data_IF_877630672999
#
_entry.id   IF_877630672999
#
_cell.length_a   1.000
_cell.length_b   1.000
_cell.length_c   1.000
_cell.angle_alpha   90.00
_cell.angle_beta   90.00
_cell.angle_gamma   90.00
#
_symmetry.space_group_name_H-M   'P 1'
#
loop_
_entity.id
_entity.type
_entity.pdbx_description
1 polymer ?
#
# COMPACT_ATOMS: atom_id res chain seq x y z
N UNK A 1 -0.18 -21.08 30.01
CA UNK A 1 -1.90 -20.52 29.20
C UNK A 1 -1.74 -21.05 28.22
N UNK A 2 -2.62 -22.20 27.80
CA UNK A 2 -2.56 -22.22 26.37
C UNK A 2 -3.18 -21.08 25.80
N UNK A 3 -2.83 -21.03 24.39
CA UNK A 3 -3.69 -19.77 23.75
C UNK A 3 -5.06 -20.62 23.25
N UNK A 4 -5.11 -21.73 23.45
CA UNK A 4 -6.62 -22.15 23.17
C UNK A 4 -7.89 -21.78 24.43
N UNK A 5 -6.94 -21.09 25.93
CA UNK A 5 -7.94 -20.53 27.22
C UNK A 5 -8.11 -18.96 26.57
N UNK A 6 -7.30 -18.30 25.75
CA UNK A 6 -7.65 -17.17 25.18
C UNK A 6 -9.32 -17.36 24.57
N UNK A 7 -10.15 -16.30 25.01
CA UNK A 7 -11.14 -16.24 24.72
C UNK A 7 -11.76 -15.69 23.45
N UNK A 8 -11.98 -16.48 22.26
CA UNK A 8 -12.75 -15.47 21.12
C UNK A 8 -13.25 -13.95 21.25
N UNK A 9 -12.67 -13.12 20.31
CA UNK A 9 -13.57 -11.67 19.99
C UNK A 9 -13.68 -11.58 18.86
N UNK A 10 -15.00 -11.24 18.79
CA UNK A 10 -15.58 -10.82 17.66
C UNK A 10 -14.85 -9.21 16.91
N UNK A 11 -14.60 -9.40 15.36
CA UNK A 11 -14.21 -8.54 14.96
C UNK A 11 -14.55 -7.00 15.08
N UNK A 12 -15.68 -7.29 15.16
CA UNK A 12 -16.07 -5.33 15.65
C UNK A 12 -16.12 -5.38 16.72
N UNK A 13 -15.24 -5.92 17.95
CA UNK A 13 -14.71 -5.42 19.05
C UNK A 13 -13.61 -4.13 18.85
N UNK A 14 -12.87 -4.59 17.76
CA UNK A 14 -12.52 -3.57 16.89
C UNK A 14 -12.37 -1.69 16.71
N UNK A 15 -13.90 -2.16 16.34
CA UNK A 15 -14.52 -0.90 16.52
C UNK A 15 -15.20 0.00 17.35
N UNK A 16 -15.71 -1.20 18.33
CA UNK A 16 -16.39 -0.09 19.91
C UNK A 16 -15.72 -0.30 20.74
N UNK A 17 -14.04 -1.04 21.15
CA UNK A 17 -13.09 -1.14 22.33
C UNK A 17 -12.01 -0.89 21.28
N UNK A 18 -11.48 0.20 22.56
CA UNK A 18 -9.95 0.47 23.08
C UNK A 18 -9.10 -1.27 23.21
N UNK A 19 -8.24 -1.51 22.07
CA UNK A 19 -7.69 -3.12 22.25
C UNK A 19 -6.19 -2.41 22.04
N UNK A 20 -5.40 -2.10 23.20
CA UNK A 20 -4.07 -1.82 23.53
C UNK A 20 -3.34 -2.63 24.56
N UNK A 21 -2.36 -3.02 24.70
CA UNK A 21 -1.19 -3.46 25.58
C UNK A 21 -0.71 -2.25 26.38
N UNK A 22 -0.48 -1.42 26.03
CA UNK A 22 0.06 0.36 26.51
C UNK A 22 -1.30 1.17 26.64
N UNK A 23 -1.23 2.25 27.22
CA UNK A 23 -1.31 3.52 26.85
C UNK A 23 -1.87 4.08 25.39
N UNK A 24 -3.04 4.33 24.68
CA UNK A 24 -2.87 4.78 23.56
C UNK A 24 -2.10 5.67 23.05
N UNK A 25 -1.72 6.87 23.76
CA UNK A 25 -0.89 8.21 23.49
C UNK A 25 0.58 7.60 23.25
N UNK A 26 0.77 5.75 24.00
CA UNK A 26 2.44 5.44 23.99
C UNK A 26 2.14 4.36 22.72
N UNK A 27 0.77 4.19 21.82
CA UNK A 27 1.55 3.77 20.88
C UNK A 27 1.73 4.37 19.26
N UNK A 28 2.77 3.76 18.90
CA UNK A 28 3.22 4.11 17.59
C UNK A 28 2.65 4.53 16.62
N UNK A 29 1.42 3.78 16.39
CA UNK A 29 0.75 4.00 15.15
C UNK A 29 -0.54 3.67 15.53
N UNK A 30 -1.92 4.24 14.99
CA UNK A 30 -2.96 3.64 15.11
C UNK A 30 -3.36 3.52 13.50
N UNK A 31 -3.58 1.89 12.99
CA UNK A 31 -4.73 1.95 11.78
C UNK A 31 -5.78 2.11 12.13
N UNK A 32 -6.69 2.48 11.07
CA UNK A 32 -7.76 3.15 11.16
C UNK A 32 -8.44 2.50 9.75
N UNK A 33 -10.08 1.98 9.56
CA UNK A 33 -10.39 0.89 8.85
C UNK A 33 -11.61 2.32 7.97
N UNK A 34 -11.52 2.19 6.46
CA UNK A 34 -12.23 3.08 5.31
C UNK A 34 -13.29 3.81 6.11
N UNK A 35 -14.10 2.73 6.77
CA UNK A 35 -15.28 3.19 7.54
C UNK A 35 -16.89 2.98 6.51
N UNK A 36 -16.16 2.33 5.68
CA UNK A 36 -17.92 2.81 4.39
C UNK A 36 -18.60 2.23 4.25
N UNK A 37 -19.00 1.32 6.07
CA UNK A 37 -20.29 0.76 6.52
C UNK A 37 -20.73 1.12 7.08
N UNK A 38 -20.00 1.96 8.12
CA UNK A 38 -20.74 2.51 9.20
C UNK A 38 -19.81 4.42 9.08
N UNK A 39 -20.47 5.31 8.41
CA UNK A 39 -19.98 6.65 8.69
C UNK A 39 -19.88 6.85 10.31
N UNK A 40 -18.75 7.57 11.12
CA UNK A 40 -18.23 7.70 12.01
C UNK A 40 -17.74 6.60 12.77
N UNK A 41 -17.66 5.27 12.31
CA UNK A 41 -17.23 4.35 13.19
C UNK A 41 -16.09 3.30 12.78
N UNK A 42 -15.07 3.66 12.98
CA UNK A 42 -13.63 3.62 12.10
C UNK A 42 -12.99 2.70 13.27
N UNK A 43 -13.06 0.87 12.50
CA UNK A 43 -12.40 0.09 13.92
C UNK A 43 -10.76 1.09 13.60
N UNK A 44 -10.27 0.68 14.63
CA UNK A 44 -9.16 0.98 15.07
C UNK A 44 -8.16 -0.01 15.80
N UNK A 45 -7.01 -0.26 15.34
CA UNK A 45 -5.71 -0.95 15.54
C UNK A 45 -4.58 -0.33 16.03
N UNK A 46 -4.54 -0.66 17.28
CA UNK A 46 -3.41 0.31 17.85
C UNK A 46 -2.06 -0.71 17.89
N UNK A 47 -1.18 -0.18 17.49
CA UNK A 47 0.20 -0.74 17.68
C UNK A 47 1.09 0.05 18.58
N UNK A 48 2.01 -0.17 19.35
CA UNK A 48 2.95 0.73 20.41
C UNK A 48 4.01 0.12 19.80
N UNK A 49 4.47 -0.55 18.58
CA UNK A 49 5.44 -0.33 17.82
C UNK A 49 5.10 -1.15 16.60
N UNK A 50 6.08 -0.38 15.33
CA UNK A 50 5.74 -0.68 14.08
C UNK A 50 6.82 -2.09 13.75
N UNK A 51 7.54 -2.58 14.12
CA UNK A 51 8.74 -3.31 14.17
C UNK A 51 8.36 -4.69 13.77
N UNK A 52 7.34 -5.60 14.71
CA UNK A 52 6.59 -6.58 14.00
C UNK A 52 6.13 -6.25 12.79
N UNK A 53 5.18 -5.63 12.67
CA UNK A 53 4.05 -5.01 11.74
C UNK A 53 5.24 -5.09 9.90
N UNK A 54 5.82 -4.02 10.21
CA UNK A 54 7.09 -3.93 9.33
C UNK A 54 7.77 -5.10 8.79
N UNK A 55 8.20 -5.96 10.16
CA UNK A 55 8.99 -7.64 9.68
C UNK A 55 8.01 -8.54 8.79
N UNK A 56 6.82 -8.30 9.29
CA UNK A 56 5.69 -9.49 8.77
C UNK A 56 4.98 -9.16 7.49
N UNK A 57 5.11 -7.71 7.12
CA UNK A 57 4.93 -7.57 5.76
C UNK A 57 5.90 -7.90 4.55
N UNK A 58 7.26 -7.24 4.90
CA UNK A 58 8.38 -7.48 4.07
C UNK A 58 9.13 -9.27 3.48
N UNK A 59 8.86 -10.02 4.12
CA UNK A 59 9.42 -11.22 4.14
C UNK A 59 7.88 -11.80 3.01
N UNK A 60 6.67 -11.90 2.90
CA UNK A 60 5.99 -11.87 2.32
C UNK A 60 5.73 -11.44 1.34
N UNK A 61 5.82 -10.00 1.31
CA UNK A 61 6.33 -9.48 0.18
C UNK A 61 7.30 -9.75 -1.19
N UNK A 62 8.41 -10.04 -0.54
CA UNK A 62 9.78 -10.48 -1.39
C UNK A 62 8.94 -12.12 -1.93
N UNK A 63 8.65 -12.71 -1.05
CA UNK A 63 8.52 -14.35 -1.47
C UNK A 63 7.09 -14.32 -2.60
N UNK A 64 6.49 -13.69 -2.09
CA UNK A 64 5.07 -13.70 -3.29
C UNK A 64 5.38 -12.91 -4.43
N UNK A 65 5.29 -11.53 -4.25
CA UNK A 65 5.35 -10.81 -5.02
C UNK A 65 7.07 -9.95 -5.75
N UNK A 66 7.70 -10.28 -4.91
CA UNK A 66 9.04 -9.72 -5.90
C UNK A 66 10.28 -11.24 -5.76
N UNK A 67 9.41 -12.87 -5.62
CA UNK A 67 10.55 -13.94 -5.89
C UNK A 67 11.76 -13.97 -6.81
N UNK A 68 11.51 -12.83 -8.06
CA UNK A 68 12.82 -13.52 -8.91
C UNK A 68 14.07 -12.37 -8.88
N UNK A 69 13.53 -11.27 -7.81
CA UNK A 69 14.37 -9.80 -7.81
C UNK A 69 14.34 -9.58 -6.33
N UNK A 70 15.51 -8.31 -6.33
CA UNK A 70 15.75 -8.09 -4.69
C UNK A 70 15.03 -6.42 -5.06
N UNK A 71 15.19 -5.53 -6.29
CA UNK A 71 14.70 -4.46 -6.26
C UNK A 71 14.05 -4.41 -7.90
N UNK A 72 13.45 -3.11 -8.07
CA UNK A 72 12.50 -2.74 -9.58
C UNK A 72 11.81 -1.52 -9.42
N UNK A 73 11.74 -0.68 -10.25
CA UNK A 73 10.85 0.72 -10.21
C UNK A 73 9.98 0.08 -10.10
N UNK A 74 9.59 0.86 -9.08
CA UNK A 74 7.75 0.98 -8.58
C UNK A 74 7.08 2.11 -8.88
N UNK A 75 6.36 1.83 -9.30
CA UNK A 75 4.95 3.60 -9.31
C UNK A 75 3.94 3.19 -8.12
N UNK A 76 3.62 3.79 -7.24
CA UNK A 76 2.68 4.10 -6.11
C UNK A 76 1.62 4.95 -6.43
N UNK A 77 -0.03 4.42 -6.63
CA UNK A 77 -0.96 5.33 -6.89
C UNK A 77 -1.43 5.38 -5.88
N UNK A 78 -1.32 5.46 -4.73
CA UNK A 78 -2.16 5.76 -3.66
C UNK A 78 -1.18 6.53 -2.65
N UNK A 79 -1.95 7.62 -1.60
CA UNK A 79 -1.11 7.72 -0.69
C UNK A 79 0.33 7.50 0.06
N UNK A 80 1.24 7.96 0.20
CA UNK A 80 2.35 7.67 1.05
C UNK A 80 2.10 7.46 2.50
N UNK A 81 2.91 7.34 4.22
CA UNK A 81 2.94 7.62 4.46
C UNK A 81 3.11 8.52 5.65
N UNK A 82 3.09 9.19 4.82
CA UNK A 82 3.33 10.89 5.60
C UNK A 82 2.12 11.68 5.01
N UNK A 83 1.58 11.33 4.32
CA UNK A 83 -0.12 11.54 4.06
C UNK A 83 -0.95 11.20 4.68
N UNK A 84 -0.54 10.07 5.26
CA UNK A 84 -1.89 8.85 5.16
C UNK A 84 -1.48 8.08 6.90
N UNK A 85 -1.28 8.69 7.89
CA UNK A 85 -0.66 7.91 8.80
C UNK A 85 -1.77 7.31 9.97
N UNK A 86 -2.89 7.05 9.69
CA UNK A 86 -4.17 5.76 9.98
C UNK A 86 -3.90 5.25 8.66
N UNK A 87 -3.19 4.97 7.95
CA UNK A 87 -3.47 4.14 6.83
C UNK A 87 -2.78 2.87 7.00
N UNK A 88 -2.98 1.40 7.21
CA UNK A 88 -2.20 0.64 6.87
C UNK A 88 -1.79 0.19 5.39
N UNK A 89 -2.04 0.59 4.53
CA UNK A 89 -1.95 0.28 2.95
C UNK A 89 -0.92 1.03 2.81
N UNK A 90 -1.05 2.39 2.83
CA UNK A 90 -0.23 3.89 3.14
C UNK A 90 0.94 3.37 3.46
N UNK A 91 1.21 2.61 4.92
CA UNK A 91 2.42 2.22 5.67
C UNK A 91 3.05 1.09 4.68
N UNK A 92 2.37 0.04 4.31
CA UNK A 92 2.67 -0.99 3.37
C UNK A 92 3.29 -0.51 2.47
N UNK A 93 2.49 0.10 1.56
CA UNK A 93 3.30 0.68 -0.21
C UNK A 93 4.46 1.66 0.41
N UNK A 94 4.75 2.28 1.08
CA UNK A 94 5.45 3.05 1.55
C UNK A 94 7.36 2.06 1.80
N UNK A 95 6.66 1.25 2.48
CA UNK A 95 8.27 0.15 3.42
C UNK A 95 8.30 -0.94 2.10
N UNK A 96 7.64 -1.14 1.27
CA UNK A 96 7.68 -1.62 -0.12
C UNK A 96 8.54 -1.02 -0.96
N UNK A 97 8.30 0.23 -1.07
CA UNK A 97 8.98 1.58 -2.16
C UNK A 97 10.51 1.36 -1.49
N UNK A 98 10.81 1.61 0.20
CA UNK A 98 11.96 1.73 0.86
C UNK A 98 12.63 0.54 0.55
N UNK A 99 12.11 -0.55 1.12
CA UNK A 99 13.09 -1.85 0.94
C UNK A 99 13.13 -2.33 -0.53
N UNK A 100 12.41 -2.44 -1.23
CA UNK A 100 12.82 -3.04 -2.52
C UNK A 100 12.65 -2.13 -3.70
N UNK A 101 12.16 -0.84 -3.97
CA UNK A 101 12.01 0.15 -4.65
C UNK A 101 13.72 0.16 -5.76
N UNK A 102 13.76 0.44 -6.83
CA UNK A 102 15.00 1.03 -7.08
C UNK A 102 14.84 2.35 -7.84
N UNK A 103 15.83 3.00 -8.41
CA UNK A 103 16.00 4.36 -8.61
C UNK A 103 14.77 4.56 -9.51
N UNK A 104 14.20 5.70 -9.24
CA UNK A 104 13.17 6.18 -9.96
C UNK A 104 11.63 5.83 -9.80
N UNK A 105 11.70 4.66 -8.62
CA UNK A 105 10.87 4.45 -8.01
C UNK A 105 10.25 5.53 -6.94
N UNK A 106 8.59 6.24 -6.82
CA UNK A 106 7.90 6.74 -6.03
C UNK A 106 6.43 6.84 -6.16
N UNK A 107 6.00 7.70 -5.61
CA UNK A 107 4.51 7.78 -5.01
C UNK A 107 4.10 9.09 -6.18
N UNK A 108 2.96 8.84 -6.88
CA UNK A 108 2.28 9.37 -7.74
C UNK A 108 0.84 9.67 -7.58
N UNK A 109 0.56 9.66 -6.37
CA UNK A 109 -0.69 10.23 -5.53
C UNK A 109 -0.48 11.15 -4.32
N UNK A 110 -0.83 12.47 -4.88
CA UNK A 110 -0.46 13.76 -3.70
C UNK A 110 -1.60 14.51 -3.63
N UNK A 111 -1.65 15.63 -3.02
CA UNK A 111 -2.69 16.46 -2.50
C UNK A 111 -3.76 16.93 -3.41
N UNK A 112 -3.41 16.90 -4.56
CA UNK A 112 -4.30 17.16 -5.69
C UNK A 112 -5.02 15.73 -6.50
N UNK A 113 -4.42 14.77 -5.99
CA UNK A 113 -5.14 13.67 -6.52
C UNK A 113 -4.12 12.67 -7.21
N UNK A 114 -4.37 11.49 -7.60
CA UNK A 114 -3.22 11.11 -8.74
C UNK A 114 -2.93 11.75 -9.86
N UNK A 115 -1.32 12.20 -9.98
CA UNK A 115 -0.27 12.35 -11.04
C UNK A 115 -0.24 12.00 -12.20
N UNK A 116 -1.93 11.49 -13.03
CA UNK A 116 -1.60 10.44 -14.35
C UNK A 116 -0.58 11.35 -15.31
N UNK A 117 0.06 12.60 -15.32
CA UNK A 117 0.70 12.57 -16.21
C UNK A 117 2.04 12.41 -15.80
N UNK A 118 2.67 12.37 -14.63
CA UNK A 118 3.27 11.22 -13.61
C UNK A 118 3.91 10.15 -14.30
N UNK A 119 2.70 9.07 -14.03
CA UNK A 119 3.06 7.76 -14.34
C UNK A 119 2.66 7.37 -15.68
N UNK A 120 2.35 8.35 -16.54
CA UNK A 120 2.53 8.33 -18.43
C UNK A 120 3.73 8.56 -18.21
N UNK A 121 4.66 9.48 -17.73
CA UNK A 121 5.46 9.25 -18.17
C UNK A 121 6.93 8.67 -17.28
N UNK A 122 6.61 7.77 -16.38
CA UNK A 122 6.83 6.65 -15.85
C UNK A 122 7.51 5.44 -17.08
N UNK A 123 5.87 5.04 -17.36
CA UNK A 123 5.23 4.18 -18.21
C UNK A 123 6.25 4.56 -19.50
N UNK A 124 5.95 5.60 -20.08
CA UNK A 124 7.16 5.39 -21.28
C UNK A 124 8.38 5.79 -21.05
N UNK A 125 8.96 5.90 -20.05
CA UNK A 125 10.45 5.66 -19.68
C UNK A 125 10.60 4.15 -19.68
N UNK A 126 9.72 3.66 -18.41
CA UNK A 126 10.21 1.54 -18.64
C UNK A 126 9.59 1.66 -20.01
N UNK A 127 9.28 1.79 -21.06
CA UNK A 127 9.27 1.02 -22.80
C UNK A 127 10.71 1.29 -23.04
N UNK A 128 10.81 2.83 -22.94
CA UNK A 128 12.06 3.17 -23.59
C UNK A 128 13.37 2.63 -23.08
N UNK A 129 13.33 1.79 -21.62
CA UNK A 129 14.42 1.52 -20.96
C UNK A 129 14.16 0.09 -21.10
N UNK A 130 13.28 -0.66 -21.43
CA UNK A 130 12.93 -2.30 -21.68
C UNK A 130 13.31 -2.67 -20.36
N UNK A 131 12.76 -1.99 -18.94
CA UNK A 131 13.08 -2.82 -17.68
C UNK A 131 11.73 -2.93 -17.36
N UNK A 132 11.34 -4.03 -16.52
CA UNK A 132 10.41 -4.28 -15.86
C UNK A 132 9.76 -3.37 -14.71
N UNK A 133 8.63 -2.83 -14.47
CA UNK A 133 8.44 -2.22 -13.86
C UNK A 133 7.06 -3.00 -12.73
N UNK A 134 7.04 -2.22 -11.52
CA UNK A 134 5.50 -2.36 -10.98
C UNK A 134 4.81 -1.05 -10.70
N UNK A 135 3.66 -1.61 -10.81
CA UNK A 135 2.49 -0.44 -10.70
C UNK A 135 1.72 -1.07 -8.96
N UNK A 136 1.58 -0.22 -8.20
CA UNK A 136 0.96 -0.74 -6.83
C UNK A 136 -0.41 0.44 -6.37
N UNK A 137 -1.35 -0.04 -5.83
CA UNK A 137 -2.64 0.85 -5.88
C UNK A 137 -3.50 0.10 -5.18
N UNK A 138 -4.94 0.40 -4.95
CA UNK A 138 -6.34 0.21 -4.73
C UNK A 138 -6.59 0.60 -6.30
N UNK A 139 -8.01 -0.36 -6.18
CA UNK A 139 -8.70 -0.80 -7.32
C UNK A 139 -9.18 0.43 -8.54
N UNK A 140 -9.52 0.87 -7.73
CA UNK A 140 -9.97 2.41 -8.15
C UNK A 140 -9.00 3.16 -8.73
N UNK A 141 -8.16 3.28 -8.37
CA UNK A 141 -6.67 4.14 -9.19
C UNK A 141 -6.36 3.63 -10.28
N UNK A 142 -6.53 2.21 -10.48
CA UNK A 142 -6.23 1.74 -11.82
C UNK A 142 -7.44 2.09 -12.76
N UNK A 143 -8.63 1.98 -12.46
CA UNK A 143 -9.96 2.51 -13.39
C UNK A 143 -9.64 4.09 -13.76
N UNK A 144 -9.34 4.70 -12.83
CA UNK A 144 -9.09 6.09 -13.05
C UNK A 144 -7.65 6.35 -14.06
N UNK A 145 -6.75 5.27 -14.16
CA UNK A 145 -5.50 5.39 -14.89
C UNK A 145 -5.82 4.73 -16.15
N UNK A 146 -6.69 3.89 -16.37
CA UNK A 146 -6.90 3.28 -17.71
C UNK A 146 -8.00 3.90 -18.32
N UNK A 147 -8.86 4.83 -17.36
CA UNK A 147 -9.98 5.86 -18.19
C UNK A 147 -9.15 6.82 -18.98
N UNK A 148 -7.80 7.61 -18.01
CA UNK A 148 -6.96 8.40 -18.58
C UNK A 148 -6.50 8.14 -20.08
N UNK A 149 -5.53 7.14 -19.94
CA UNK A 149 -5.45 6.32 -20.89
C UNK A 149 -5.73 6.24 -21.76
N UNK A 150 -6.84 5.43 -21.74
CA UNK A 150 -7.78 5.28 -22.94
C UNK A 150 -8.26 6.61 -23.59
N UNK A 151 -8.66 7.74 -22.90
CA UNK A 151 -9.52 9.23 -23.71
C UNK A 151 -7.89 9.85 -24.70
N UNK A 152 -6.68 8.98 -24.49
CA UNK A 152 -5.55 9.50 -25.09
C UNK A 152 -4.75 8.48 -26.29
N UNK A 153 -5.77 7.60 -26.19
CA UNK A 153 -5.26 6.25 -27.19
C UNK A 153 -4.45 6.01 -26.88
N UNK A 154 -3.46 5.82 -25.69
CA UNK A 154 -1.91 5.06 -24.75
C UNK A 154 -2.61 3.99 -24.44
N UNK A 155 -1.77 3.20 -24.91
CA UNK A 155 -1.44 1.50 -24.58
C UNK A 155 -0.43 1.47 -24.04
N UNK A 156 0.09 0.13 -23.33
CA UNK A 156 1.33 0.09 -23.22
C UNK A 156 1.34 -1.83 -22.68
N UNK A 157 2.85 -2.05 -23.83
CA UNK A 157 3.71 -3.11 -23.77
C UNK A 157 4.79 -2.90 -23.01
N UNK A 158 4.35 -3.27 -21.74
CA UNK A 158 5.54 -2.99 -20.70
C UNK A 158 6.63 -4.53 -21.05
N UNK A 159 7.78 -4.43 -20.29
CA UNK A 159 8.62 -5.30 -20.41
C UNK A 159 8.06 -6.58 -19.72
N UNK A 160 8.76 -8.20 -20.32
CA UNK A 160 8.26 -8.73 -19.41
C UNK A 160 9.04 -8.94 -17.84
N UNK A 161 7.68 -9.58 -17.31
CA UNK A 161 8.29 -9.92 -15.65
C UNK A 161 7.68 -8.32 -14.70
N UNK A 162 6.96 -7.44 -15.63
CA UNK A 162 6.44 -6.59 -14.79
C UNK A 162 4.94 -6.58 -14.35
N UNK A 163 4.40 -5.59 -13.16
CA UNK A 163 3.32 -5.96 -12.12
C UNK A 163 2.55 -5.45 -11.96
N UNK A 164 1.45 -5.99 -11.69
CA UNK A 164 0.25 -5.04 -11.06
C UNK A 164 0.01 -5.50 -9.68
N UNK A 165 -0.11 -4.49 -8.62
CA UNK A 165 -0.57 -4.90 -7.38
C UNK A 165 -1.82 -4.56 -6.64
N UNK A 166 -2.82 -5.29 -6.79
CA UNK A 166 -4.09 -4.35 -6.32
C UNK A 166 -4.64 -4.54 -4.89
N UNK A 167 -5.04 -3.89 -4.12
CA UNK A 167 -5.39 -4.27 -2.98
C UNK A 167 -6.91 -3.77 -2.85
#
# INVERSE_FOLDING_TARGET
>A
SDWMDIPPMPVDGFKMLTLTSVPEDDCEAVFMTSGTTHPGQRGRNYHPDLEVWDASMIGPFRHFIMPDRERMRIAVLSPAWEMNHNGSLARYLTRAVEQCGSEGSGFFFHEDGLDFAGVEKFLDQSVADGEPVMLMGASSAYLYLLDYLAERGKTYALAKDSRVFDT
#
